data_IF_604830663988
#
_entry.id   IF_604830663988
#
_cell.length_a   1.000
_cell.length_b   1.000
_cell.length_c   1.000
_cell.angle_alpha   90.00
_cell.angle_beta   90.00
_cell.angle_gamma   90.00
#
_symmetry.space_group_name_H-M   'P 1'
#
loop_
_entity.id
_entity.type
_entity.pdbx_description
1 polymer ?
#
# COMPACT_ATOMS: atom_id res chain seq x y z
N UNK A 1 -15.92 -7.55 -20.53
CA UNK A 1 -14.88 -7.04 -21.01
C UNK A 1 -15.69 -4.59 -20.48
N UNK A 2 -15.63 -4.89 -19.53
CA UNK A 2 -16.15 -3.26 -18.97
C UNK A 2 -15.21 -2.27 -19.87
N UNK A 3 -15.52 -1.36 -19.87
CA UNK A 3 -14.54 0.19 -20.69
C UNK A 3 -13.75 0.55 -19.59
N UNK A 4 -12.30 0.63 -19.80
CA UNK A 4 -11.63 1.52 -18.82
C UNK A 4 -12.02 2.90 -19.20
N UNK A 5 -12.99 2.97 -18.35
CA UNK A 5 -13.74 4.31 -19.08
C UNK A 5 -13.83 5.09 -17.62
N UNK A 6 -13.98 4.40 -16.45
CA UNK A 6 -13.96 5.47 -14.89
C UNK A 6 -12.53 5.42 -14.98
N UNK A 7 -12.33 7.10 -14.53
CA UNK A 7 -11.05 7.94 -14.06
C UNK A 7 -11.08 7.20 -12.44
N UNK A 8 -9.84 6.61 -11.94
CA UNK A 8 -9.96 6.82 -10.51
C UNK A 8 -10.08 7.68 -10.08
N UNK A 9 -11.12 8.17 -9.46
CA UNK A 9 -11.25 9.19 -8.52
C UNK A 9 -11.25 9.16 -7.07
N UNK A 10 -10.32 9.78 -6.88
CA UNK A 10 -9.71 9.32 -4.90
C UNK A 10 -10.51 10.96 -4.62
N UNK A 11 -12.13 10.60 -4.05
CA UNK A 11 -12.32 11.70 -3.56
C UNK A 11 -12.19 12.14 -1.82
N UNK A 12 -11.89 10.95 -1.31
CA UNK A 12 -11.35 10.61 0.52
C UNK A 12 -10.30 10.21 0.37
N UNK A 13 -9.50 10.88 1.27
CA UNK A 13 -8.31 10.20 1.65
C UNK A 13 -7.93 10.02 2.72
N UNK A 14 -7.43 8.96 3.81
CA UNK A 14 -7.99 8.74 5.05
C UNK A 14 -5.95 8.90 5.30
N UNK A 15 -5.16 9.24 6.62
CA UNK A 15 -4.40 9.11 7.00
C UNK A 15 -4.30 8.95 8.57
N UNK A 16 -4.13 7.85 8.66
CA UNK A 16 -4.03 7.84 10.18
C UNK A 16 -2.78 7.93 10.71
N UNK A 17 -2.51 8.90 11.88
CA UNK A 17 -1.20 9.36 12.52
C UNK A 17 -0.90 8.91 13.72
N UNK A 18 0.29 8.76 14.50
CA UNK A 18 1.03 8.29 15.74
C UNK A 18 1.84 9.43 15.98
N UNK A 19 2.40 10.51 15.18
CA UNK A 19 3.13 11.39 15.04
C UNK A 19 4.52 10.90 15.09
N UNK A 20 5.08 9.57 14.96
CA UNK A 20 5.92 9.16 14.52
C UNK A 20 6.65 10.13 13.09
N UNK A 21 8.02 9.47 13.07
CA UNK A 21 8.82 10.05 11.24
C UNK A 21 8.20 9.58 10.63
N UNK A 22 7.79 8.25 10.47
CA UNK A 22 6.98 7.73 9.69
C UNK A 22 5.79 7.81 9.00
N UNK A 23 4.91 8.10 9.95
CA UNK A 23 3.64 8.31 9.94
C UNK A 23 3.43 9.92 9.30
N UNK A 24 4.46 11.23 10.04
CA UNK A 24 4.28 12.07 8.94
C UNK A 24 4.86 11.99 7.75
N UNK A 25 5.90 11.45 7.26
CA UNK A 25 6.17 11.21 5.89
C UNK A 25 4.69 10.48 5.36
N UNK A 26 3.85 9.55 5.94
CA UNK A 26 2.70 9.43 5.36
C UNK A 26 1.76 10.17 5.19
N UNK A 27 1.78 11.40 6.00
CA UNK A 27 0.85 12.35 6.20
C UNK A 27 1.28 13.61 4.66
N UNK A 28 2.44 13.26 4.76
CA UNK A 28 2.91 13.98 3.65
C UNK A 28 2.60 13.51 2.34
N UNK A 29 2.36 12.37 1.60
CA UNK A 29 2.09 11.69 0.81
C UNK A 29 0.29 11.95 0.15
N UNK A 30 -0.02 11.65 1.58
CA UNK A 30 -1.51 11.87 2.22
C UNK A 30 -1.87 13.25 1.27
N UNK A 31 -1.62 14.06 1.71
CA UNK A 31 -1.33 15.63 1.79
C UNK A 31 -0.81 15.69 -0.07
N UNK A 32 -0.14 15.33 -0.40
CA UNK A 32 -0.04 15.49 -1.85
C UNK A 32 -0.79 14.76 -3.12
N UNK A 33 -1.53 13.61 -2.36
CA UNK A 33 -1.99 12.94 -3.46
C UNK A 33 -3.87 13.05 -3.03
N UNK A 34 -4.00 14.13 -1.90
CA UNK A 34 -5.17 15.16 -1.48
C UNK A 34 -4.81 16.50 -2.88
N UNK A 35 -4.44 16.90 -2.81
CA UNK A 35 -3.75 18.28 -3.49
C UNK A 35 -4.04 17.98 -5.15
N UNK A 36 -3.21 16.87 -5.30
CA UNK A 36 -3.11 16.25 -6.79
C UNK A 36 -4.65 15.79 -7.25
N UNK A 37 -5.76 15.10 -6.69
CA UNK A 37 -7.22 14.62 -6.72
C UNK A 37 -8.15 15.44 -6.53
N UNK A 38 -7.72 16.77 -5.62
CA UNK A 38 -8.42 17.61 -5.11
C UNK A 38 -9.76 16.83 -4.19
N UNK A 39 -8.93 15.68 -3.60
CA UNK A 39 -9.60 15.42 -2.80
C UNK A 39 -9.74 15.91 -1.44
N UNK A 40 -10.72 15.03 -0.32
CA UNK A 40 -10.78 15.97 1.09
C UNK A 40 -9.79 14.68 1.82
N UNK A 41 -8.73 15.08 2.78
CA UNK A 41 -8.13 14.52 4.08
C UNK A 41 -8.84 14.33 5.28
N UNK A 42 -9.01 13.28 5.43
CA UNK A 42 -9.11 12.90 6.86
C UNK A 42 -7.85 12.67 8.03
N UNK A 43 -7.34 13.50 8.94
CA UNK A 43 -6.38 13.21 9.69
C UNK A 43 -6.65 12.17 10.67
N UNK A 44 -6.20 11.12 11.55
CA UNK A 44 -6.90 10.00 12.59
C UNK A 44 -5.97 9.98 13.60
N UNK A 45 -6.04 10.50 14.45
CA UNK A 45 -5.21 9.60 15.65
C UNK A 45 -6.10 8.78 16.45
N UNK A 46 -5.20 7.27 16.77
CA UNK A 46 -6.14 6.90 17.79
C UNK A 46 -5.67 6.34 19.24
N UNK A 47 -5.98 7.15 20.36
CA UNK A 47 -5.53 6.90 21.57
C UNK A 47 -5.65 5.01 21.88
N UNK A 48 -4.49 4.52 22.19
CA UNK A 48 -4.36 3.09 22.60
C UNK A 48 -5.53 2.84 24.13
N UNK A 49 -6.18 1.75 24.07
CA UNK A 49 -6.95 1.70 25.36
C UNK A 49 -6.04 1.59 26.27
N UNK A 50 -6.77 2.20 27.34
CA UNK A 50 -5.93 2.30 29.16
C UNK A 50 -5.61 0.67 29.24
N UNK A 51 -4.43 0.74 29.79
CA UNK A 51 -4.36 -0.89 30.76
C UNK A 51 -5.36 -1.25 31.64
N UNK A 52 -6.33 -1.68 31.81
CA UNK A 52 -7.28 -1.83 33.07
C UNK A 52 -6.41 -2.70 33.24
N UNK A 53 -6.07 -2.45 35.04
CA UNK A 53 -4.62 -2.60 36.05
C UNK A 53 -5.34 -4.32 36.11
N UNK A 54 -4.05 -4.47 36.08
CA UNK A 54 -3.69 -6.09 36.14
C UNK A 54 -4.06 -6.84 37.53
N UNK A 55 -4.88 -8.48 37.97
CA UNK A 55 -5.56 -8.19 39.16
C UNK A 55 -4.91 -8.54 40.39
N UNK A 56 -3.50 -8.59 39.93
CA UNK A 56 -2.49 -8.54 41.75
C UNK A 56 -1.71 -7.01 41.61
N UNK A 57 -1.65 -6.19 42.11
CA UNK A 57 -1.08 -4.75 42.41
C UNK A 57 -2.23 -3.75 42.01
N UNK A 58 -1.90 -2.82 42.82
CA UNK A 58 -2.71 -1.00 42.60
C UNK A 58 -1.02 -0.51 42.26
N UNK A 59 -1.27 -0.40 40.90
CA UNK A 59 -0.08 0.43 39.99
C UNK A 59 -1.12 1.93 40.01
N UNK A 60 -1.09 2.96 40.77
CA UNK A 60 -1.54 3.72 40.48
C UNK A 60 -1.73 4.59 38.91
N UNK A 61 -2.88 3.73 37.71
CA UNK A 61 -2.29 5.20 36.80
C UNK A 61 -3.01 6.21 36.91
N UNK A 62 -2.02 6.68 36.50
CA UNK A 62 -1.66 8.27 36.77
C UNK A 62 -2.83 8.84 35.44
N UNK A 63 -3.93 9.05 35.76
CA UNK A 63 -4.66 9.31 35.19
C UNK A 63 -4.08 10.97 34.32
N UNK A 64 -4.01 11.93 35.05
CA UNK A 64 -3.08 13.20 34.54
C UNK A 64 -2.35 13.15 33.24
N UNK A 65 -1.62 11.74 33.20
CA UNK A 65 -0.70 11.70 32.37
C UNK A 65 -1.26 11.07 30.81
N UNK A 66 -2.74 10.27 30.86
CA UNK A 66 -3.01 9.95 29.60
C UNK A 66 -3.67 11.67 29.08
N UNK A 67 -4.50 12.35 30.29
CA UNK A 67 -5.09 13.38 30.04
C UNK A 67 -3.65 14.37 28.71
N UNK A 68 -2.82 14.75 29.53
CA UNK A 68 -1.64 15.53 28.97
C UNK A 68 -1.57 14.94 27.53
N UNK A 69 -1.39 13.40 27.52
CA UNK A 69 -0.79 12.45 26.07
C UNK A 69 -2.21 12.51 25.07
N UNK A 70 -3.00 12.87 25.56
CA UNK A 70 -4.44 12.86 24.74
C UNK A 70 -4.52 14.86 24.36
N UNK A 71 -4.01 15.75 25.09
CA UNK A 71 -4.13 17.07 24.68
C UNK A 71 -3.02 17.61 23.70
N UNK A 72 -2.00 16.82 23.96
CA UNK A 72 -1.09 17.25 22.65
C UNK A 72 -1.00 16.38 21.67
N UNK A 73 -1.73 14.82 21.85
CA UNK A 73 -1.80 14.38 20.45
C UNK A 73 -3.30 15.50 19.61
N UNK A 74 -4.35 15.75 20.39
CA UNK A 74 -4.94 16.90 19.85
C UNK A 74 -4.45 18.30 19.22
N UNK A 75 -3.54 18.63 20.16
CA UNK A 75 -2.55 19.93 19.75
C UNK A 75 -1.70 19.47 18.07
N UNK A 76 -0.97 18.27 18.22
CA UNK A 76 -0.24 17.85 16.84
C UNK A 76 -1.19 17.47 16.01
N UNK A 77 -2.23 16.96 16.32
CA UNK A 77 -3.12 16.45 15.11
C UNK A 77 -3.99 17.80 14.28
N UNK A 78 -3.93 18.67 15.52
CA UNK A 78 -4.82 20.22 14.28
C UNK A 78 -3.62 20.64 13.74
N UNK A 79 -2.81 21.05 14.37
CA UNK A 79 -0.99 21.55 13.46
C UNK A 79 -1.15 20.94 12.41
N UNK A 80 -1.06 19.20 12.22
CA UNK A 80 -1.10 18.54 11.23
C UNK A 80 -2.33 19.23 10.22
N UNK A 81 -3.76 18.92 10.85
CA UNK A 81 -4.34 19.85 9.77
C UNK A 81 -4.68 20.93 9.23
N UNK A 82 -3.43 21.81 10.35
CA UNK A 82 -4.05 23.21 9.36
C UNK A 82 -2.47 23.40 8.41
N UNK A 83 -2.00 22.71 8.69
CA UNK A 83 -0.53 22.48 7.36
C UNK A 83 -1.41 22.03 6.20
N UNK A 84 -2.19 21.04 6.24
CA UNK A 84 -2.94 20.92 5.08
C UNK A 84 -3.97 21.60 4.30
N UNK A 85 -4.79 22.43 5.80
CA UNK A 85 -5.68 23.34 5.06
C UNK A 85 -4.98 24.43 4.54
N UNK A 86 -3.67 25.14 5.37
CA UNK A 86 -2.81 26.34 4.40
C UNK A 86 -2.50 25.70 3.20
N UNK A 87 -2.66 24.37 2.74
CA UNK A 87 -2.56 23.96 1.36
C UNK A 87 -3.36 23.86 0.18
N UNK A 88 -4.96 24.37 0.68
CA UNK A 88 -5.72 24.47 0.31
C UNK A 88 -6.69 23.23 0.21
N UNK A 89 -6.57 22.18 1.03
CA UNK A 89 -6.85 20.63 0.60
C UNK A 89 -8.16 20.97 1.70
N UNK A 90 -9.21 19.93 1.65
CA UNK A 90 -9.90 20.02 2.62
C UNK A 90 -10.20 19.08 3.72
N UNK A 91 -9.43 19.66 4.88
CA UNK A 91 -9.19 18.57 5.51
C UNK A 91 -9.84 18.63 7.01
N UNK A 92 -10.30 17.29 7.38
CA UNK A 92 -10.81 16.67 8.44
C UNK A 92 -9.98 16.35 9.77
N UNK A 93 -10.29 16.68 10.99
CA UNK A 93 -9.25 15.67 11.62
C UNK A 93 -10.44 14.90 12.79
N UNK A 94 -9.75 13.64 13.47
CA UNK A 94 -10.14 13.25 14.80
C UNK A 94 -9.37 12.34 15.51
N UNK A 95 -9.97 12.67 16.62
CA UNK A 95 -9.70 11.49 17.67
C UNK A 95 -10.12 10.63 18.03
N UNK A 96 -10.00 8.94 18.20
CA UNK A 96 -10.67 8.17 18.38
C UNK A 96 -9.99 7.30 19.76
N UNK A 97 -10.65 6.61 20.44
CA UNK A 97 -9.79 5.64 22.02
C UNK A 97 -10.42 4.42 21.36
N UNK A 98 -9.31 3.42 21.20
CA UNK A 98 -9.55 2.05 21.29
C UNK A 98 -8.37 1.62 20.76
N UNK A 99 -8.61 0.32 20.08
CA UNK A 99 -7.62 -0.41 19.19
C UNK A 99 -7.30 0.05 17.78
N UNK A 100 -5.73 0.59 17.55
CA UNK A 100 -5.82 1.51 16.42
C UNK A 100 -6.59 0.84 14.88
N UNK A 101 -5.66 -0.40 15.05
CA UNK A 101 -6.34 -1.20 14.02
C UNK A 101 -8.07 -1.28 13.39
N UNK A 102 -8.40 -1.36 14.43
CA UNK A 102 -9.83 -1.58 14.62
C UNK A 102 -10.65 -0.47 14.23
N UNK A 103 -9.96 0.66 14.91
CA UNK A 103 -10.86 2.12 14.71
C UNK A 103 -10.50 2.75 13.34
N UNK A 104 -9.32 2.52 13.07
CA UNK A 104 -8.72 2.60 11.79
C UNK A 104 -10.04 2.05 10.68
N UNK A 105 -10.17 0.75 10.54
CA UNK A 105 -10.73 -0.22 9.70
C UNK A 105 -12.18 0.66 9.73
N UNK A 106 -12.67 1.21 11.29
CA UNK A 106 -14.33 1.43 11.50
C UNK A 106 -14.25 2.66 10.47
N UNK A 107 -13.11 3.91 10.79
CA UNK A 107 -13.35 5.34 9.57
C UNK A 107 -12.95 4.44 7.97
N UNK A 108 -12.47 3.90 8.30
CA UNK A 108 -12.58 3.81 6.39
C UNK A 108 -13.90 3.04 5.62
N UNK A 109 -14.85 2.42 6.37
CA UNK A 109 -16.25 2.05 6.01
C UNK A 109 -17.10 3.62 6.59
N UNK A 110 -16.63 4.07 7.53
CA UNK A 110 -17.77 4.92 8.00
C UNK A 110 -17.49 6.76 6.99
N UNK A 111 -16.33 6.64 6.87
CA UNK A 111 -16.39 7.94 5.68
C UNK A 111 -16.01 7.30 4.24
N UNK A 112 -16.49 5.65 3.93
CA UNK A 112 -16.21 5.74 2.43
C UNK A 112 -15.07 6.11 1.86
N UNK A 113 -13.82 6.03 2.78
CA UNK A 113 -12.55 6.53 2.16
C UNK A 113 -12.00 5.50 1.04
N UNK A 114 -11.82 5.98 0.04
CA UNK A 114 -11.32 5.55 -0.83
C UNK A 114 -9.88 5.34 -1.32
N UNK A 115 -8.79 6.07 -0.31
CA UNK A 115 -7.92 5.23 -0.35
C UNK A 115 -7.19 5.36 1.06
N UNK A 116 -6.62 4.35 1.58
CA UNK A 116 -5.88 4.99 3.21
C UNK A 116 -4.19 5.04 3.10
N UNK A 117 -3.70 5.66 3.86
CA UNK A 117 -1.91 6.71 3.62
C UNK A 117 -1.37 5.73 5.01
N UNK A 118 -0.37 5.50 5.14
CA UNK A 118 -0.34 4.83 6.26
C UNK A 118 1.28 4.23 6.63
N UNK A 119 2.08 4.55 7.67
CA UNK A 119 3.60 4.28 7.47
C UNK A 119 3.70 3.02 7.95
N UNK A 120 5.15 2.48 7.25
CA UNK A 120 5.17 0.75 8.15
C UNK A 120 4.97 0.36 9.45
N UNK A 121 5.39 1.10 10.26
CA UNK A 121 5.83 1.39 11.56
C UNK A 121 5.20 2.50 12.67
N UNK A 122 5.22 2.42 13.54
CA UNK A 122 5.08 3.65 14.71
C UNK A 122 5.86 3.83 15.57
N UNK A 123 5.56 4.41 16.44
CA UNK A 123 6.41 4.85 17.64
C UNK A 123 7.07 3.45 18.53
N UNK A 124 6.28 2.55 18.48
CA UNK A 124 6.85 1.08 18.94
C UNK A 124 7.48 0.17 18.34
N UNK A 125 7.96 0.19 17.09
CA UNK A 125 8.71 -0.18 15.80
C UNK A 125 10.44 -0.42 16.17
N UNK A 126 10.97 -1.88 16.35
CA UNK A 126 11.91 -2.26 16.72
C UNK A 126 12.52 -2.22 15.22
N UNK A 127 13.30 -1.22 14.76
CA UNK A 127 14.42 -1.30 13.73
C UNK A 127 14.04 -1.98 12.12
N UNK A 128 13.53 -1.07 11.49
CA UNK A 128 13.87 -1.11 9.50
C UNK A 128 13.22 -2.70 8.88
N UNK A 129 13.18 -3.91 9.65
CA UNK A 129 12.98 -4.87 9.22
C UNK A 129 11.39 -5.71 9.49
N UNK A 130 10.63 -4.77 10.45
CA UNK A 130 9.16 -5.29 10.50
C UNK A 130 8.07 -4.72 10.36
N UNK A 131 7.31 -5.04 9.62
CA UNK A 131 6.00 -4.41 9.41
C UNK A 131 5.28 -4.34 10.63
N UNK A 132 4.95 -2.91 11.48
CA UNK A 132 3.56 -2.97 12.18
C UNK A 132 2.61 -3.42 12.66
N UNK A 133 2.30 -4.46 13.41
CA UNK A 133 0.96 -4.90 13.70
C UNK A 133 -0.31 -4.44 13.18
N UNK A 134 -0.21 -3.13 12.89
CA UNK A 134 -1.64 -2.14 13.16
C UNK A 134 -1.59 -2.48 11.23
N UNK A 135 -0.09 -1.91 10.89
CA UNK A 135 -0.10 -1.39 9.31
C UNK A 135 -0.50 -3.14 8.53
N UNK A 136 0.11 -4.13 9.12
CA UNK A 136 -0.36 -5.72 8.66
C UNK A 136 -1.86 -5.81 8.90
N UNK A 137 -2.24 -5.90 9.54
CA UNK A 137 -3.63 -5.75 9.82
C UNK A 137 -4.85 -5.32 9.02
N UNK A 138 -4.51 -3.65 8.81
CA UNK A 138 -4.84 -3.09 8.11
C UNK A 138 -4.47 -3.05 6.67
N UNK A 139 -3.64 -3.53 5.86
CA UNK A 139 -3.59 -4.25 4.26
C UNK A 139 -4.13 -5.16 4.15
N UNK A 140 -4.32 -6.53 5.58
CA UNK A 140 -5.42 -7.39 5.09
C UNK A 140 -6.84 -7.21 5.30
N UNK A 141 -6.98 -6.48 5.74
CA UNK A 141 -8.48 -6.30 6.23
C UNK A 141 -9.56 -5.02 5.46
N UNK A 142 -8.67 -4.09 5.34
CA UNK A 142 -8.75 -2.63 4.19
C UNK A 142 -9.98 -2.79 3.36
N UNK A 143 -11.59 -2.74 3.19
CA UNK A 143 -11.92 -2.20 1.84
C UNK A 143 -11.48 -1.23 1.15
N UNK A 144 -10.71 -0.48 1.16
CA UNK A 144 -10.20 0.21 -0.09
C UNK A 144 -8.87 0.14 0.27
N UNK A 145 -8.15 0.59 -1.77
CA UNK A 145 -6.58 0.47 -1.81
C UNK A 145 -5.90 1.40 -0.15
N UNK A 146 -4.86 0.55 0.12
CA UNK A 146 -4.00 1.24 1.20
C UNK A 146 -2.26 1.27 0.78
N UNK A 147 -1.60 2.53 0.94
CA UNK A 147 -0.53 2.68 0.63
C UNK A 147 0.06 2.67 1.67
N UNK A 148 1.19 1.87 1.80
CA UNK A 148 1.93 1.99 2.91
C UNK A 148 3.51 2.43 2.39
N UNK A 149 4.05 3.66 3.34
CA UNK A 149 5.16 4.47 3.10
C UNK A 149 6.28 4.20 4.05
N UNK A 150 7.45 3.60 3.72
CA UNK A 150 8.46 3.01 4.20
C UNK A 150 9.31 4.32 4.67
N UNK A 151 9.90 4.06 5.56
CA UNK A 151 11.15 5.23 6.22
C UNK A 151 12.25 5.58 5.02
N UNK A 152 12.11 4.94 4.47
CA UNK A 152 13.01 5.17 3.31
C UNK A 152 12.79 6.41 2.38
N UNK A 153 11.50 6.46 2.15
CA UNK A 153 10.33 7.28 1.22
C UNK A 153 10.74 8.91 1.29
N UNK A 154 10.80 9.70 0.52
CA UNK A 154 11.04 10.85 0.81
C UNK A 154 9.79 11.25 -0.41
N UNK A 155 8.64 12.46 -0.07
CA UNK A 155 7.84 12.65 -1.07
C UNK A 155 8.30 13.65 -1.74
N UNK A 156 8.76 13.94 -3.05
CA UNK A 156 9.44 15.06 -3.81
C UNK A 156 8.43 15.61 -3.90
N UNK A 157 8.53 17.46 -3.98
CA UNK A 157 7.40 18.34 -3.95
C UNK A 157 7.25 18.13 -5.22
N UNK A 158 5.50 17.97 -5.24
CA UNK A 158 4.94 18.00 -6.67
C UNK A 158 5.02 17.11 -7.49
N UNK A 159 5.58 15.75 -7.28
CA UNK A 159 5.85 14.32 -8.04
C UNK A 159 5.32 13.56 -7.59
N UNK A 160 4.10 13.05 -8.34
CA UNK A 160 3.17 11.61 -8.39
C UNK A 160 3.69 10.67 -9.35
N UNK A 161 4.55 9.88 -8.91
CA UNK A 161 4.38 8.59 -9.72
C UNK A 161 4.39 8.77 -10.79
N UNK A 162 5.47 8.97 -11.45
CA UNK A 162 5.84 9.00 -12.88
C UNK A 162 6.46 7.39 -13.39
N UNK A 163 6.67 6.49 -12.19
CA UNK A 163 7.68 5.18 -12.86
C UNK A 163 6.63 4.42 -11.57
N UNK A 164 5.77 3.71 -12.05
CA UNK A 164 4.65 2.53 -11.63
C UNK A 164 5.63 1.47 -11.72
N UNK A 165 5.71 0.33 -10.50
CA UNK A 165 5.89 -0.84 -11.21
C UNK A 165 4.98 -1.35 -10.61
N UNK A 166 4.26 -2.59 -11.77
CA UNK A 166 3.32 -3.55 -11.11
C UNK A 166 3.51 -4.75 -11.40
N UNK A 167 3.77 -5.57 -10.38
CA UNK A 167 4.18 -6.68 -10.13
C UNK A 167 2.73 -7.73 -10.68
N UNK A 168 2.77 -8.91 -11.76
CA UNK A 168 1.56 -9.08 -12.50
C UNK A 168 1.89 -10.45 -12.34
N UNK A 169 1.09 -11.59 -11.82
CA UNK A 169 0.86 -12.86 -11.33
C UNK A 169 0.07 -13.58 -12.34
N UNK A 170 -1.00 -12.76 -12.84
CA UNK A 170 -2.63 -13.57 -13.55
C UNK A 170 -3.54 -13.71 -12.07
N UNK A 171 -3.42 -13.06 -11.22
CA UNK A 171 -4.60 -13.51 -10.33
C UNK A 171 -5.69 -11.89 -10.35
N UNK A 172 -6.80 -12.09 -9.86
CA UNK A 172 -7.51 -11.56 -9.81
C UNK A 172 -7.06 -10.01 -9.06
N UNK A 173 -6.40 -10.18 -8.08
CA UNK A 173 -6.09 -9.14 -6.96
C UNK A 173 -4.89 -8.57 -8.18
N UNK A 174 -3.89 -8.99 -8.83
CA UNK A 174 -3.03 -8.40 -10.08
C UNK A 174 -3.65 -7.77 -11.13
N UNK A 175 -4.88 -8.28 -11.72
CA UNK A 175 -5.51 -7.67 -12.41
C UNK A 175 -6.03 -6.36 -11.89
N UNK A 176 -6.32 -6.56 -10.97
CA UNK A 176 -6.65 -5.27 -9.73
C UNK A 176 -5.88 -3.52 -9.87
N UNK A 177 -4.92 -4.14 -9.66
CA UNK A 177 -3.69 -3.33 -9.46
C UNK A 177 -2.91 -3.05 -10.92
N UNK A 178 -3.25 -3.71 -12.01
CA UNK A 178 -2.82 -3.12 -12.92
C UNK A 178 -3.71 -2.15 -13.31
N UNK A 179 -5.27 -1.90 -13.59
CA UNK A 179 -6.35 -1.05 -13.39
C UNK A 179 -5.67 0.04 -12.69
N UNK A 180 -5.51 0.28 -11.55
CA UNK A 180 -4.74 1.11 -10.64
C UNK A 180 -3.87 1.81 -10.36
N UNK A 181 -2.50 0.82 -11.50
CA UNK A 181 -1.64 1.42 -11.75
C UNK A 181 -1.50 2.14 -13.20
N UNK A 182 -2.30 1.83 -13.96
CA UNK A 182 -2.79 2.50 -15.29
C UNK A 182 -3.35 4.11 -15.06
N UNK A 183 -4.78 4.04 -14.09
CA UNK A 183 -4.74 5.11 -13.84
C UNK A 183 -4.44 5.92 -13.14
N UNK A 184 -3.47 5.71 -12.41
CA UNK A 184 -2.46 6.42 -12.05
C UNK A 184 -1.56 7.02 -12.46
N UNK A 185 -0.98 6.46 -13.74
CA UNK A 185 0.41 6.80 -14.76
C UNK A 185 -0.79 8.05 -15.34
N UNK A 186 -2.22 7.52 -16.05
CA UNK A 186 -3.03 8.24 -16.62
C UNK A 186 -3.06 9.46 -16.05
N UNK A 187 -3.31 9.49 -14.87
CA UNK A 187 -2.99 11.17 -14.25
C UNK A 187 -1.81 11.98 -13.94
N UNK A 188 -0.68 11.22 -14.24
CA UNK A 188 0.73 11.68 -13.99
C UNK A 188 1.49 11.92 -14.91
N UNK A 189 0.82 11.39 -16.04
CA UNK A 189 1.36 11.08 -17.63
C UNK A 189 2.52 10.19 -17.43
N UNK A 190 2.71 9.13 -16.60
CA UNK A 190 3.55 8.27 -16.05
C UNK A 190 4.10 6.93 -17.05
N UNK A 191 4.57 6.31 -16.68
CA UNK A 191 4.90 5.20 -17.25
C UNK A 191 4.90 3.72 -16.19
N UNK A 192 3.79 2.70 -16.62
CA UNK A 192 3.98 1.55 -15.73
C UNK A 192 4.72 0.90 -16.34
N UNK A 193 5.61 -0.30 -15.32
CA UNK A 193 6.57 -1.07 -15.42
C UNK A 193 5.70 -2.20 -15.19
N UNK A 194 5.33 -3.65 -15.82
CA UNK A 194 4.91 -4.60 -15.60
C UNK A 194 5.41 -5.69 -15.16
N UNK A 195 5.83 -6.21 -13.98
CA UNK A 195 6.92 -7.38 -14.05
C UNK A 195 5.91 -8.54 -13.96
N UNK A 196 6.11 -9.61 -14.61
CA UNK A 196 5.85 -10.96 -14.57
C UNK A 196 7.39 -11.59 -13.39
N UNK A 197 7.42 -12.33 -12.82
CA UNK A 197 8.20 -13.07 -11.86
C UNK A 197 7.87 -14.76 -12.01
N UNK A 198 9.16 -15.46 -13.01
CA UNK A 198 9.23 -16.96 -13.41
C UNK A 198 10.27 -17.91 -12.18
N UNK A 199 9.57 -18.32 -11.06
CA UNK A 199 9.93 -18.44 -9.87
C UNK A 199 10.80 -20.19 -10.35
N UNK A 200 11.88 -20.53 -9.75
CA UNK A 200 12.70 -21.52 -10.73
C UNK A 200 11.83 -23.38 -9.89
N UNK A 201 11.99 -23.75 -10.59
CA UNK A 201 11.88 -25.34 -10.20
C UNK A 201 12.21 -25.59 -8.45
N UNK A 202 11.35 -26.18 -8.07
CA UNK A 202 11.81 -26.19 -6.60
C UNK A 202 12.68 -27.69 -7.03
N UNK A 203 13.71 -27.87 -5.90
CA UNK A 203 14.85 -28.88 -6.29
C UNK A 203 14.50 -29.89 -5.54
N UNK A 204 13.71 -30.21 -5.11
CA UNK A 204 12.82 -31.61 -4.31
C UNK A 204 11.65 -31.74 -4.61
N UNK A 205 11.61 -33.12 -5.30
CA UNK A 205 10.01 -33.66 -5.96
C UNK A 205 10.44 -34.15 -7.37
N UNK A 206 9.50 -35.05 -7.66
CA UNK A 206 9.01 -35.58 -8.49
C UNK A 206 9.54 -35.47 -10.27
N UNK A 207 9.97 -34.17 -10.24
CA UNK A 207 10.45 -32.89 -10.90
C UNK A 207 11.53 -33.00 -11.50
N UNK A 208 12.60 -33.16 -10.30
CA UNK A 208 13.73 -33.89 -10.74
C UNK A 208 14.51 -34.24 -11.91
N UNK A 209 13.36 -34.71 -13.25
CA UNK A 209 13.91 -34.96 -14.40
C UNK A 209 13.94 -33.63 -16.00
N UNK A 210 13.04 -32.76 -15.06
CA UNK A 210 12.84 -31.84 -15.97
C UNK A 210 13.75 -30.92 -16.62
N UNK A 211 14.33 -31.37 -17.85
CA UNK A 211 14.66 -30.23 -18.12
C UNK A 211 14.87 -28.70 -17.89
N UNK A 212 15.76 -28.32 -17.23
CA UNK A 212 16.14 -26.81 -16.89
C UNK A 212 15.92 -25.88 -17.24
N UNK A 213 16.08 -26.51 -19.09
CA UNK A 213 15.95 -25.05 -19.78
C UNK A 213 14.58 -24.90 -20.67
N UNK A 214 13.81 -25.96 -20.45
CA UNK A 214 12.70 -26.05 -21.28
C UNK A 214 11.26 -25.99 -20.04
N UNK A 215 11.80 -26.15 -18.76
CA UNK A 215 10.82 -25.53 -17.96
C UNK A 215 10.96 -23.91 -17.84
N UNK A 216 12.20 -23.21 -18.07
CA UNK A 216 12.05 -21.83 -18.06
C UNK A 216 11.72 -21.38 -19.56
N UNK A 217 11.84 -22.16 -20.59
CA UNK A 217 11.54 -21.75 -21.97
C UNK A 217 9.75 -21.32 -21.63
N UNK A 218 8.87 -22.63 -20.60
CA UNK A 218 7.48 -22.59 -20.96
C UNK A 218 6.98 -21.19 -19.66
N UNK A 219 8.03 -21.35 -18.66
CA UNK A 219 7.50 -20.13 -17.94
C UNK A 219 7.59 -19.09 -18.64
N UNK A 220 8.74 -18.81 -19.13
CA UNK A 220 8.66 -17.17 -20.47
C UNK A 220 7.45 -17.20 -21.30
N UNK A 221 7.02 -18.21 -22.05
CA UNK A 221 6.17 -17.87 -22.43
C UNK A 221 5.00 -17.93 -21.93
N UNK A 222 4.41 -18.49 -20.65
CA UNK A 222 3.32 -18.22 -19.91
C UNK A 222 3.44 -16.94 -19.41
N UNK A 223 4.82 -15.95 -18.83
CA UNK A 223 4.92 -15.10 -18.65
C UNK A 223 5.02 -13.97 -19.70
N UNK A 224 4.87 -14.08 -20.51
CA UNK A 224 4.60 -13.09 -21.74
C UNK A 224 3.33 -13.04 -21.95
N UNK A 225 2.66 -14.14 -21.87
CA UNK A 225 1.05 -14.58 -22.44
C UNK A 225 0.49 -13.91 -21.26
N UNK A 226 0.39 -13.91 -20.31
CA UNK A 226 0.09 -13.00 -18.81
C UNK A 226 0.21 -11.58 -19.14
N UNK A 227 1.40 -11.41 -19.50
CA UNK A 227 1.93 -9.64 -19.20
C UNK A 227 1.03 -9.03 -20.66
N UNK A 228 0.88 -9.68 -21.96
CA UNK A 228 0.60 -9.58 -22.70
C UNK A 228 -1.15 -9.03 -22.82
N UNK A 229 -1.52 -9.95 -21.89
CA UNK A 229 -2.76 -10.04 -21.84
C UNK A 229 -3.51 -8.69 -20.92
N UNK A 230 -2.62 -8.52 -19.67
CA UNK A 230 -2.76 -7.69 -18.57
C UNK A 230 -3.23 -6.49 -19.26
N UNK A 231 -2.66 -5.82 -20.44
CA UNK A 231 -3.08 -4.27 -20.77
C UNK A 231 -3.74 -4.55 -22.44
N UNK A 232 -4.43 -3.89 -22.97
CA UNK A 232 -5.17 -4.24 -24.07
C UNK A 232 -4.20 -2.83 -24.90
N UNK A 233 -4.32 -3.39 -26.31
CA UNK A 233 -3.94 -2.32 -27.02
C UNK A 233 -4.38 -1.02 -27.20
N UNK A 234 -5.81 -0.99 -26.34
CA UNK A 234 -5.89 0.47 -26.82
C UNK A 234 -5.29 1.45 -25.54
N UNK A 235 -5.23 0.95 -24.37
CA UNK A 235 -4.46 1.29 -23.39
C UNK A 235 -2.88 1.99 -23.42
N UNK A 236 -2.27 1.18 -24.74
CA UNK A 236 -0.78 1.20 -24.84
C UNK A 236 -1.00 2.80 -25.93
N UNK A 237 -2.12 3.34 -26.49
CA UNK A 237 -1.97 4.45 -27.18
C UNK A 237 -2.07 5.49 -26.38
N UNK A 238 -2.42 5.57 -24.97
CA UNK A 238 -2.45 6.65 -24.09
C UNK A 238 -1.46 6.37 -23.12
N UNK A 239 -0.92 5.17 -22.58
CA UNK A 239 -0.03 4.80 -21.42
C UNK A 239 1.24 4.00 -21.77
N UNK A 240 2.04 4.82 -21.22
CA UNK A 240 3.40 4.30 -21.75
C UNK A 240 3.72 2.81 -20.90
N UNK A 241 3.45 1.56 -21.48
CA UNK A 241 3.71 0.37 -20.45
C UNK A 241 4.60 -0.64 -21.02
N UNK A 242 5.50 -0.71 -20.37
CA UNK A 242 7.01 -2.11 -20.34
C UNK A 242 6.73 -3.24 -19.70
N UNK A 243 6.97 -4.23 -20.09
CA UNK A 243 7.03 -5.39 -19.89
C UNK A 243 8.21 -5.85 -19.53
N UNK A 244 8.27 -6.87 -18.66
CA UNK A 244 9.69 -7.10 -17.99
C UNK A 244 9.45 -8.84 -17.54
N UNK A 245 9.99 -9.33 -17.47
CA UNK A 245 10.06 -10.96 -17.00
C UNK A 245 11.25 -11.04 -16.57
N UNK A 246 11.57 -11.47 -15.05
CA UNK A 246 12.60 -11.65 -14.64
C UNK A 246 12.51 -13.26 -14.10
N UNK A 247 13.64 -13.85 -13.26
CA UNK A 247 13.52 -14.96 -12.68
C UNK A 247 13.65 -15.10 -11.10
N UNK A 248 13.38 -16.30 -10.51
CA UNK A 248 13.68 -15.95 -8.97
C UNK A 248 13.12 -16.02 -8.02
N UNK A 249 12.91 -15.40 -6.93
CA UNK A 249 12.28 -15.22 -5.78
C UNK A 249 11.36 -14.35 -6.06
N UNK A 250 9.80 -14.22 -6.42
CA UNK A 250 9.36 -13.20 -6.48
C UNK A 250 9.69 -11.43 -5.36
N UNK A 251 9.37 -11.64 -4.27
CA UNK A 251 9.54 -10.77 -3.38
C UNK A 251 11.00 -9.95 -4.05
N UNK A 252 12.18 -10.60 -3.98
CA UNK A 252 13.25 -10.03 -4.48
C UNK A 252 13.61 -9.50 -5.69
N UNK A 253 13.20 -9.98 -7.14
CA UNK A 253 13.41 -9.43 -8.23
C UNK A 253 11.97 -8.28 -8.22
N UNK A 254 11.24 -8.33 -7.54
CA UNK A 254 10.03 -7.63 -7.36
C UNK A 254 11.18 -5.81 -6.98
N UNK A 255 11.56 -5.87 -5.98
CA UNK A 255 12.86 -5.03 -5.24
C UNK A 255 13.76 -4.91 -6.16
N UNK A 256 14.09 -5.69 -6.61
CA UNK A 256 15.56 -5.35 -7.49
C UNK A 256 15.19 -4.46 -8.74
N UNK A 257 14.09 -4.88 -9.25
CA UNK A 257 13.03 -4.32 -10.48
C UNK A 257 12.97 -2.86 -9.72
N UNK A 258 12.05 -2.43 -8.53
CA UNK A 258 11.59 -1.27 -8.14
C UNK A 258 13.38 -0.17 -8.10
N UNK A 259 14.04 -1.30 -7.63
CA UNK A 259 15.58 -0.18 -7.34
C UNK A 259 15.66 0.20 -9.04
N UNK A 260 16.08 -0.66 -10.01
CA UNK A 260 16.72 -0.69 -11.05
C UNK A 260 15.61 0.26 -11.92
N UNK A 261 14.39 0.20 -11.93
CA UNK A 261 13.63 1.13 -12.29
C UNK A 261 13.55 2.80 -12.17
N UNK A 262 14.03 2.68 -11.08
CA UNK A 262 14.07 3.85 -10.04
C UNK A 262 12.09 3.93 -9.82
N UNK A 263 11.72 3.30 -9.29
CA UNK A 263 10.37 3.35 -9.05
C UNK A 263 9.40 4.21 -8.19
N UNK A 264 8.80 4.91 -8.43
CA UNK A 264 8.51 6.27 -7.29
C UNK A 264 7.42 5.78 -6.26
N UNK A 265 6.46 4.11 -7.16
CA UNK A 265 6.13 2.92 -6.02
C UNK A 265 5.46 2.04 -6.93
N UNK A 266 5.15 0.85 -5.79
CA UNK A 266 5.02 -1.00 -6.48
C UNK A 266 3.50 -0.33 -6.30
N UNK A 267 2.73 -0.99 -7.11
CA UNK A 267 1.21 -1.11 -7.31
C UNK A 267 1.39 -2.55 -7.15
N UNK A 268 0.51 -3.22 -6.13
CA UNK A 268 0.61 -4.71 -5.99
C UNK A 268 -0.95 -5.31 -5.75
N UNK A 269 -1.27 -6.59 -6.17
CA UNK A 269 -2.33 -7.10 -5.31
C UNK A 269 -1.83 -7.35 -3.65
N UNK A 270 -2.89 -7.14 -3.22
CA UNK A 270 -2.62 -7.99 -1.66
C UNK A 270 -2.22 -9.07 -1.60
N UNK A 271 -2.99 -10.34 -2.56
CA UNK A 271 -3.01 -11.61 -2.44
C UNK A 271 -2.51 -12.54 -4.10
N UNK A 272 -1.61 -13.12 -4.19
CA UNK A 272 -1.19 -13.78 -5.32
C UNK A 272 -2.32 -15.47 -5.55
N UNK A 273 -1.49 -15.68 -6.21
CA UNK A 273 -2.36 -17.26 -7.31
C UNK A 273 -2.31 -17.95 -5.76
N UNK A 274 -1.35 -18.21 -5.12
CA UNK A 274 -1.46 -19.36 -4.00
C UNK A 274 -2.59 -18.90 -2.80
N UNK A 275 -2.66 -18.04 -2.50
CA UNK A 275 -3.45 -17.88 -1.31
C UNK A 275 -5.05 -18.91 -1.16
N UNK A 276 -5.01 -19.94 -0.60
CA UNK A 276 -6.11 -20.74 -0.50
C UNK A 276 -6.83 -20.22 0.93
N UNK A 277 -6.53 -19.45 1.62
CA UNK A 277 -7.45 -18.89 2.74
C UNK A 277 -7.90 -17.47 2.08
N UNK A 278 -8.88 -16.83 2.09
CA UNK A 278 -9.34 -15.76 1.67
C UNK A 278 -8.80 -14.66 2.96
N UNK A 279 -8.42 -15.06 4.23
CA UNK A 279 -7.88 -14.32 5.32
C UNK A 279 -6.64 -14.69 4.93
N UNK A 280 -5.94 -14.73 3.68
CA UNK A 280 -4.34 -14.93 3.83
C UNK A 280 -3.47 -13.84 3.42
N UNK A 281 -2.90 -13.26 3.67
CA UNK A 281 -1.96 -11.93 3.29
C UNK A 281 -0.56 -12.81 2.49
N UNK A 282 -0.35 -12.19 1.23
CA UNK A 282 0.69 -12.96 0.64
C UNK A 282 1.84 -12.67 0.85
N UNK A 283 2.42 -13.55 1.22
CA UNK A 283 3.74 -13.55 1.71
C UNK A 283 4.80 -13.12 0.80
N UNK A 284 4.59 -12.78 -0.43
CA UNK A 284 4.86 -11.67 -1.20
C UNK A 284 5.08 -10.51 -0.74
N UNK A 285 3.55 -9.91 -1.23
CA UNK A 285 3.25 -8.18 -0.70
C UNK A 285 3.87 -8.04 0.58
N UNK A 286 3.86 -9.31 1.26
CA UNK A 286 4.44 -8.80 2.56
C UNK A 286 5.85 -8.42 2.95
N UNK A 287 6.51 -9.06 1.98
CA UNK A 287 8.13 -9.05 1.99
C UNK A 287 8.43 -7.38 1.02
N UNK A 288 7.58 -7.59 0.27
CA UNK A 288 7.83 -6.67 -0.46
C UNK A 288 7.83 -5.09 0.08
N UNK A 289 6.27 -5.28 1.06
CA UNK A 289 6.03 -3.77 1.89
C UNK A 289 7.07 -3.62 2.68
N UNK A 290 7.40 -4.38 3.61
CA UNK A 290 8.82 -4.77 4.88
C UNK A 290 10.17 -4.26 4.08
N UNK A 291 10.17 -4.13 2.43
CA UNK A 291 11.73 -4.25 2.68
C UNK A 291 11.64 -3.17 1.03
N UNK A 292 11.02 -2.83 0.94
CA UNK A 292 10.87 -1.87 -0.19
C UNK A 292 10.84 -0.17 0.40
N UNK A 293 11.93 0.53 -0.94
CA UNK A 293 12.53 1.58 -0.29
C UNK A 293 11.74 3.02 -1.01
N UNK A 294 10.54 2.69 -1.73
CA UNK A 294 9.46 3.33 -2.39
C UNK A 294 8.20 2.85 -1.61
N UNK A 295 7.12 4.05 -1.52
CA UNK A 295 5.74 3.40 -1.28
C UNK A 295 5.37 2.19 -1.76
N UNK A 296 4.60 1.60 -1.25
CA UNK A 296 3.58 0.32 -1.55
C UNK A 296 2.57 0.51 -1.48
N UNK A 297 1.88 0.53 -2.54
CA UNK A 297 0.05 0.45 -3.18
C UNK A 297 -0.54 -0.86 -3.20
N UNK A 298 -1.43 -1.50 -2.20
CA UNK A 298 -1.50 -2.68 -1.64
C UNK A 298 -2.92 -2.48 -2.31
N UNK A 299 -3.57 -3.32 -3.26
CA UNK A 299 -4.98 -3.48 -3.48
C UNK A 299 -5.66 -4.76 -3.77
N UNK A 300 -6.97 -4.38 -2.78
CA UNK A 300 -7.35 -5.23 -2.93
C UNK A 300 -8.76 -5.81 -4.00
N UNK A 301 -8.70 -6.91 -4.71
CA UNK A 301 -10.00 -7.06 -5.78
C UNK A 301 -11.23 -6.55 -5.99
N UNK A 302 -11.69 -6.18 -4.82
CA UNK A 302 -13.13 -5.70 -4.42
C UNK A 302 -12.69 -4.33 -4.24
N UNK A 303 -11.99 -3.70 -4.06
CA UNK A 303 -11.50 -2.05 -4.00
C UNK A 303 -11.44 -1.32 -5.11
N UNK A 304 -11.65 -2.29 -6.84
CA UNK A 304 -11.77 -1.15 -8.04
C UNK A 304 -13.20 -0.91 -8.13
N UNK A 305 -13.91 0.53 -8.32
CA UNK A 305 -15.23 0.39 -8.73
C UNK A 305 -15.81 -0.34 -9.77
N UNK A 306 -16.87 -1.09 -9.66
CA UNK A 306 -17.27 -1.99 -10.58
C UNK A 306 -18.00 -0.85 -12.02
#
# INVERSE_FOLDING_TARGET
MKEIGDMLTLSRVLCPTDFSEVSTKAEAYATALAEHYDASLHLLHVDPPMPIMAPYGEIPVDVRLFEEQREQALADLATAGDRARAAGIDTTTSVRGGHPAREILAVIEEQAADLLVLGTHGRGGVEHLLLGSVAEKIVRKASCPVMVVPPAAHPESGVLFKRILCPVDGSVASAAAVTFALSLARETDGEVVLLQVVEPVPASGEFGALDTAEYRRIGEAHAQTVLSAAVSAEVRTWCRVREVVAHGKPSERILDAATAERADVIVMGVRGRGAIDVLAFGSTTNDVIRRSTCPVLAVHPTAVPV
#
